data_IF_314489402238
#
_entry.id   IF_314489402238
#
_cell.length_a   1.000
_cell.length_b   1.000
_cell.length_c   1.000
_cell.angle_alpha   90.00
_cell.angle_beta   90.00
_cell.angle_gamma   90.00
#
_symmetry.space_group_name_H-M   'P 1'
#
loop_
_entity.id
_entity.type
_entity.pdbx_description
1 polymer ?
#
# COMPACT_ATOMS: atom_id res chain seq x y z
N UNK A 1 8.90 10.40 9.24
CA UNK A 1 9.08 10.84 7.89
C UNK A 1 7.73 10.62 7.41
N UNK A 2 7.40 9.72 6.93
CA UNK A 2 5.61 10.16 6.16
C UNK A 2 4.88 10.49 6.70
N UNK A 3 4.30 10.19 8.40
CA UNK A 3 3.55 10.75 8.99
C UNK A 3 3.77 12.31 8.85
N UNK A 4 4.94 13.08 9.25
CA UNK A 4 4.86 14.42 8.77
C UNK A 4 4.34 15.11 7.13
N UNK A 5 5.00 14.28 6.04
CA UNK A 5 4.45 14.21 5.15
C UNK A 5 2.86 15.02 5.19
N UNK A 6 2.32 13.59 5.18
CA UNK A 6 1.02 13.43 5.44
C UNK A 6 0.41 14.94 6.55
N UNK A 7 0.84 15.29 7.69
CA UNK A 7 0.56 16.07 8.11
C UNK A 7 0.45 17.71 7.29
N UNK A 8 1.95 18.04 6.64
CA UNK A 8 1.95 19.12 5.87
C UNK A 8 0.96 19.28 4.90
N UNK A 9 1.15 18.28 4.54
CA UNK A 9 0.10 18.48 2.91
C UNK A 9 -1.88 18.72 3.13
N UNK A 10 -1.91 17.89 4.53
CA UNK A 10 -3.43 18.23 5.13
C UNK A 10 -3.63 19.24 5.73
N UNK A 11 -2.76 19.99 5.98
CA UNK A 11 -2.93 21.56 7.12
C UNK A 11 -2.77 22.44 6.20
N UNK A 12 -2.27 21.87 5.45
CA UNK A 12 -1.92 23.27 4.44
C UNK A 12 -2.72 23.25 2.92
N UNK A 13 -3.68 23.50 3.05
CA UNK A 13 -4.81 23.79 2.02
C UNK A 13 -4.14 24.27 0.51
N UNK A 14 -3.02 25.28 0.33
CA UNK A 14 -2.88 25.65 -1.17
C UNK A 14 -1.63 24.66 -1.62
N UNK A 15 -1.40 23.57 -0.23
CA UNK A 15 -0.49 22.05 -1.28
C UNK A 15 -0.93 21.16 -1.19
N UNK A 16 -3.05 21.27 -1.46
CA UNK A 16 -3.68 20.31 -2.17
C UNK A 16 -4.15 20.08 -3.30
N UNK A 17 -2.95 19.76 -4.05
CA UNK A 17 -2.22 19.54 -5.55
C UNK A 17 -2.65 18.05 -5.62
N UNK A 18 -3.02 17.94 -7.09
CA UNK A 18 -2.89 16.25 -7.70
C UNK A 18 -2.02 15.62 -7.19
N UNK A 19 -0.40 16.39 -7.68
CA UNK A 19 0.54 15.70 -7.08
C UNK A 19 0.73 14.73 -5.81
N UNK A 20 0.40 15.97 -5.12
CA UNK A 20 0.05 15.84 -3.29
C UNK A 20 -0.38 14.88 -2.70
N UNK A 21 -1.96 14.61 -3.45
CA UNK A 21 -2.79 13.67 -3.22
C UNK A 21 -1.91 12.30 -3.33
N UNK A 22 -1.44 12.08 -4.29
CA UNK A 22 -0.66 10.63 -4.50
C UNK A 22 0.37 10.74 -3.64
N UNK A 23 1.16 11.91 -3.07
CA UNK A 23 2.27 11.67 -2.04
C UNK A 23 1.67 11.75 -0.91
N UNK A 24 0.37 12.09 -0.33
CA UNK A 24 0.27 11.06 1.11
C UNK A 24 -0.41 9.87 0.68
N UNK A 25 -1.24 9.65 -0.54
CA UNK A 25 -0.84 8.06 -0.47
C UNK A 25 0.03 7.09 -0.36
N UNK A 26 0.96 7.28 -0.96
CA UNK A 26 2.31 6.78 -0.45
C UNK A 26 2.54 7.11 0.82
N UNK A 27 2.91 7.97 1.40
CA UNK A 27 3.37 8.05 2.38
C UNK A 27 2.40 7.80 3.35
N UNK A 28 0.92 7.22 3.62
CA UNK A 28 0.36 6.51 4.00
C UNK A 28 0.43 5.02 4.12
N UNK A 29 0.54 4.60 2.29
CA UNK A 29 1.03 3.30 2.45
C UNK A 29 2.28 2.89 2.74
N UNK A 30 3.21 3.41 2.94
CA UNK A 30 4.85 3.17 3.34
C UNK A 30 4.92 3.07 4.71
N UNK A 31 4.08 4.22 5.62
CA UNK A 31 3.69 3.90 6.87
C UNK A 31 3.41 3.08 7.64
N UNK A 32 1.85 2.88 7.07
CA UNK A 32 1.33 1.57 7.29
C UNK A 32 1.88 0.38 7.27
N UNK A 33 2.44 0.04 6.22
CA UNK A 33 3.30 -1.60 5.66
C UNK A 33 4.70 -1.46 6.73
N UNK A 34 5.01 -0.11 7.29
CA UNK A 34 6.38 0.10 8.54
C UNK A 34 6.14 -0.35 9.68
N UNK A 35 4.32 0.15 9.87
CA UNK A 35 3.50 -0.38 11.41
C UNK A 35 2.96 -1.55 11.46
N UNK A 36 2.98 -1.70 10.44
CA UNK A 36 1.85 -3.16 10.57
C UNK A 36 3.11 -4.64 10.42
N UNK A 37 4.00 -3.93 9.45
CA UNK A 37 5.06 -5.20 8.47
C UNK A 37 6.25 -5.79 9.27
N UNK A 38 6.47 -4.04 9.47
CA UNK A 38 8.05 -4.29 10.22
C UNK A 38 8.35 -4.99 11.65
N UNK A 39 7.26 -4.69 12.26
CA UNK A 39 7.47 -5.10 13.38
C UNK A 39 6.61 -6.80 13.51
N UNK A 40 5.94 -7.50 12.99
CA UNK A 40 5.44 -8.40 13.04
C UNK A 40 6.62 -9.16 12.25
N UNK A 41 6.84 -9.10 10.88
CA UNK A 41 8.16 -9.70 10.72
C UNK A 41 9.64 -9.92 11.64
N UNK A 42 10.02 -8.56 11.86
CA UNK A 42 10.79 -8.71 12.98
C UNK A 42 10.97 -9.96 14.36
N UNK A 43 9.47 -9.71 15.24
CA UNK A 43 8.92 -11.36 15.90
C UNK A 43 9.14 -12.32 15.21
N UNK A 44 8.23 -12.43 14.34
CA UNK A 44 8.27 -13.84 13.40
C UNK A 44 9.59 -14.44 12.74
N UNK A 45 10.89 -13.64 12.39
CA UNK A 45 12.30 -13.89 12.11
C UNK A 45 12.74 -14.48 13.41
N UNK A 46 12.53 -13.51 14.58
CA UNK A 46 13.81 -13.81 15.46
C UNK A 46 13.45 -15.09 16.48
N UNK A 47 11.88 -15.29 16.45
CA UNK A 47 11.21 -16.39 17.28
C UNK A 47 10.89 -17.68 16.43
N UNK A 48 11.03 -17.32 14.80
CA UNK A 48 10.72 -18.55 14.09
C UNK A 48 8.99 -19.05 14.52
N UNK A 49 8.27 -18.82 15.11
CA UNK A 49 6.75 -18.84 15.58
C UNK A 49 6.01 -17.73 15.17
N UNK A 50 4.61 -18.45 14.68
CA UNK A 50 3.57 -17.30 14.35
C UNK A 50 2.76 -17.41 15.35
N UNK A 51 2.60 -16.27 16.49
CA UNK A 51 1.63 -16.01 17.43
C UNK A 51 0.20 -14.80 17.51
N UNK A 52 0.44 -14.34 15.74
CA UNK A 52 -0.64 -13.49 15.90
C UNK A 52 -2.50 -13.91 15.46
N UNK A 53 -2.42 -15.62 15.08
CA UNK A 53 -3.57 -16.42 14.56
C UNK A 53 -3.61 -15.99 13.34
N UNK A 54 -4.10 -16.89 12.14
CA UNK A 54 -4.97 -17.16 10.68
C UNK A 54 -5.26 -15.73 10.29
N UNK A 55 -6.24 -15.11 10.86
CA UNK A 55 -6.51 -13.94 10.02
C UNK A 55 -5.48 -12.94 10.11
N UNK A 56 -4.75 -12.83 10.97
CA UNK A 56 -3.34 -11.87 10.72
C UNK A 56 -2.32 -12.43 9.53
N UNK A 57 -1.88 -13.45 9.82
CA UNK A 57 -1.38 -14.56 8.75
C UNK A 57 -1.70 -14.00 7.31
N UNK A 58 -2.98 -14.02 6.76
CA UNK A 58 -3.54 -13.42 5.58
C UNK A 58 -3.30 -12.10 5.57
N UNK A 59 -3.92 -11.22 6.21
CA UNK A 59 -3.84 -9.95 6.44
C UNK A 59 -2.18 -9.20 6.31
N UNK A 60 -1.12 -10.03 7.13
CA UNK A 60 0.74 -10.20 6.60
C UNK A 60 0.85 -10.19 5.12
N UNK A 61 0.61 -11.16 4.79
CA UNK A 61 1.12 -11.42 3.53
C UNK A 61 0.28 -10.50 2.39
N UNK A 62 -1.25 -10.35 2.44
CA UNK A 62 -2.10 -9.51 2.17
C UNK A 62 -1.46 -7.93 1.64
N UNK A 63 -0.97 -7.59 2.66
CA UNK A 63 -1.08 -6.03 2.76
C UNK A 63 0.52 -5.20 2.27
N UNK A 64 1.32 -6.60 2.28
CA UNK A 64 2.44 -5.34 1.53
C UNK A 64 2.51 -5.50 0.40
N UNK A 65 1.62 -6.28 -0.06
CA UNK A 65 1.93 -6.49 -1.89
C UNK A 65 0.62 -5.87 -2.74
N UNK A 66 -0.32 -5.26 -1.70
CA UNK A 66 -1.48 -4.23 -1.80
C UNK A 66 -0.76 -2.75 -1.80
N UNK A 67 0.33 -2.24 -0.79
CA UNK A 67 1.36 -1.14 -0.32
C UNK A 67 1.41 -0.97 -1.30
N UNK A 68 2.90 -2.09 -1.66
CA UNK A 68 3.45 -1.91 -2.91
C UNK A 68 2.72 -1.23 -4.17
N UNK A 69 1.97 -2.50 -4.78
CA UNK A 69 1.26 -2.04 -6.25
C UNK A 69 0.55 -0.86 -5.91
N UNK A 70 -0.14 -0.28 -4.86
CA UNK A 70 -0.39 1.03 -4.76
C UNK A 70 0.45 2.29 -4.68
N UNK A 71 1.77 2.01 -4.14
CA UNK A 71 2.46 3.36 -4.54
C UNK A 71 3.27 3.11 -5.58
N UNK A 72 3.65 1.66 -6.11
CA UNK A 72 3.97 1.83 -7.68
C UNK A 72 2.96 2.50 -8.26
N UNK A 73 1.93 2.34 -8.58
CA UNK A 73 0.81 3.35 -9.47
C UNK A 73 0.50 4.79 -8.99
N UNK A 74 0.75 5.14 -7.67
CA UNK A 74 0.58 6.49 -7.38
C UNK A 74 1.84 6.76 -8.19
N UNK A 75 2.74 6.51 -8.34
CA UNK A 75 4.30 6.83 -9.01
C UNK A 75 4.01 6.80 -10.29
N UNK A 76 3.62 6.15 -10.70
CA UNK A 76 3.44 5.91 -12.49
C UNK A 76 2.02 7.06 -12.55
N UNK A 77 1.38 7.59 -12.32
CA UNK A 77 0.26 8.50 -12.11
C UNK A 77 1.25 9.73 -11.96
N UNK A 78 1.38 9.84 -10.97
CA UNK A 78 2.33 11.50 -10.79
C UNK A 78 3.39 11.46 -12.08
N UNK A 79 3.99 10.38 -12.44
CA UNK A 79 4.69 10.34 -13.57
C UNK A 79 3.94 10.96 -15.39
N UNK A 80 3.24 10.31 -15.38
CA UNK A 80 1.72 10.66 -16.21
C UNK A 80 1.36 12.22 -16.21
N UNK A 81 0.95 12.62 -14.88
CA UNK A 81 0.87 14.11 -15.00
C UNK A 81 1.54 14.95 -15.22
N UNK A 82 2.97 14.76 -14.56
CA UNK A 82 4.18 15.34 -15.26
C UNK A 82 4.22 15.28 -16.72
N UNK A 83 4.42 13.98 -17.38
CA UNK A 83 4.58 14.22 -18.72
C UNK A 83 3.57 14.95 -20.11
N UNK A 84 2.10 15.04 -19.18
CA UNK A 84 1.01 14.94 -19.83
C UNK A 84 1.48 16.72 -19.75
N UNK A 85 1.47 17.36 -18.69
CA UNK A 85 2.25 19.15 -18.12
C UNK A 85 3.42 19.16 -19.13
N UNK A 86 4.12 18.68 -19.49
CA UNK A 86 5.51 19.27 -20.04
C UNK A 86 5.23 19.38 -21.62
N UNK A 87 3.99 17.91 -22.60
CA UNK A 87 4.15 17.47 -23.93
C UNK A 87 2.70 18.64 -24.46
N UNK A 88 2.05 18.42 -23.37
CA UNK A 88 0.40 19.09 -23.71
C UNK A 88 -0.01 20.27 -22.83
N UNK A 89 0.57 21.49 -22.92
CA UNK A 89 0.23 22.09 -22.13
C UNK A 89 -1.32 22.66 -22.30
N UNK A 90 -2.08 22.32 -23.18
CA UNK A 90 -3.09 23.13 -23.19
C UNK A 90 -4.02 22.24 -23.45
N UNK A 91 -3.99 20.75 -22.72
CA UNK A 91 -4.98 20.05 -21.92
C UNK A 91 -5.45 20.21 -20.93
N UNK A 92 -6.51 20.17 -20.28
CA UNK A 92 -6.86 20.06 -19.16
C UNK A 92 -6.15 19.51 -18.18
N UNK A 93 -5.98 19.21 -17.15
CA UNK A 93 -5.31 18.94 -16.21
C UNK A 93 -6.24 17.75 -15.67
N UNK A 94 -5.44 16.57 -14.67
CA UNK A 94 -6.27 15.90 -13.87
C UNK A 94 -6.76 16.68 -12.79
N UNK A 95 -8.45 16.48 -13.03
CA UNK A 95 -8.99 17.43 -11.83
C UNK A 95 -9.11 16.58 -10.52
N UNK A 96 -9.00 17.32 -9.37
CA UNK A 96 -9.08 16.89 -7.81
C UNK A 96 -10.06 15.43 -7.41
N UNK A 97 -11.08 15.96 -8.21
CA UNK A 97 -12.18 14.54 -8.50
C UNK A 97 -11.73 13.66 -9.11
N UNK A 98 -11.20 13.74 -10.31
CA UNK A 98 -10.52 12.69 -11.06
C UNK A 98 -9.56 12.18 -10.24
N UNK A 99 -8.63 12.61 -9.77
CA UNK A 99 -7.81 12.19 -8.97
C UNK A 99 -7.88 11.38 -7.70
N UNK A 100 -8.79 11.78 -6.89
CA UNK A 100 -9.48 10.57 -6.01
C UNK A 100 -9.93 9.01 -6.84
N UNK A 101 -11.05 9.70 -7.79
CA UNK A 101 -11.08 8.34 -8.55
C UNK A 101 -10.20 7.39 -9.01
N UNK A 102 -8.80 8.25 -9.46
CA UNK A 102 -7.46 7.32 -9.97
C UNK A 102 -7.39 6.31 -8.81
N UNK A 103 -7.00 7.05 -7.46
CA UNK A 103 -6.62 6.81 -5.91
C UNK A 103 -7.73 5.23 -6.00
N UNK A 104 -8.69 5.47 -5.57
CA UNK A 104 -9.68 4.88 -5.57
C UNK A 104 -9.71 3.26 -6.38
N UNK A 105 -9.22 3.39 -7.79
CA UNK A 105 -9.06 2.35 -8.57
C UNK A 105 -8.19 1.82 -8.38
N UNK A 106 -7.11 2.14 -8.21
CA UNK A 106 -5.58 1.86 -7.52
C UNK A 106 -5.75 0.71 -6.58
N UNK A 107 -6.65 1.34 -5.53
CA UNK A 107 -6.59 0.60 -4.60
C UNK A 107 -7.47 -0.39 -4.96
N UNK A 108 -8.70 -0.79 -5.61
CA UNK A 108 -9.30 -1.63 -5.58
C UNK A 108 -8.57 -2.89 -6.99
N UNK A 109 -7.70 -2.18 -7.75
CA UNK A 109 -6.70 -2.98 -8.59
C UNK A 109 -5.65 -3.79 -7.48
N UNK A 110 -4.82 -2.92 -7.15
CA UNK A 110 -4.07 -3.47 -5.65
C UNK A 110 -4.53 -4.67 -4.66
N UNK A 111 -5.71 -4.92 -4.21
CA UNK A 111 -6.79 -5.40 -3.57
C UNK A 111 -7.10 -7.03 -4.49
N UNK A 112 -7.36 -6.54 -6.01
CA UNK A 112 -7.61 -7.47 -6.78
C UNK A 112 -6.30 -8.62 -6.69
N UNK A 113 -5.16 -7.96 -7.19
CA UNK A 113 -4.15 -8.50 -7.25
C UNK A 113 -3.19 -9.25 -6.13
N UNK A 114 -3.31 -8.86 -4.65
CA UNK A 114 -3.30 -9.57 -3.70
C UNK A 114 -4.10 -10.45 -3.37
N UNK A 115 -5.11 -10.42 -3.81
CA UNK A 115 -5.98 -11.28 -3.52
C UNK A 115 -6.36 -13.05 -3.29
N UNK A 116 -5.23 -13.57 -3.97
CA UNK A 116 -4.81 -14.76 -4.28
C UNK A 116 -4.30 -14.88 -3.09
N UNK A 117 -3.08 -13.80 -2.56
CA UNK A 117 -2.07 -14.50 -1.21
C UNK A 117 -3.30 -13.93 0.60
N UNK A 118 -4.70 -13.61 -0.15
CA UNK A 118 -5.29 -13.86 1.11
C UNK A 118 -5.94 -15.08 1.16
N UNK A 119 -6.36 -15.50 0.15
CA UNK A 119 -6.69 -16.75 0.05
C UNK A 119 -5.85 -18.38 0.39
N UNK A 120 -4.67 -17.96 -0.09
CA UNK A 120 -3.41 -19.40 -0.07
C UNK A 120 -2.74 -19.57 1.13
N UNK A 121 -2.58 -18.16 2.08
CA UNK A 121 -2.05 -17.65 3.03
C UNK A 121 -2.78 -18.95 4.37
N UNK A 122 -2.48 -19.63 4.84
CA UNK A 122 -2.37 -20.22 5.62
C UNK A 122 -1.55 -20.79 7.02
N UNK A 123 -2.52 -21.38 8.33
CA UNK A 123 -1.47 -21.06 9.15
C UNK A 123 -1.22 -22.80 9.86
N UNK A 124 -0.24 -23.37 9.63
CA UNK A 124 -0.30 -24.46 10.23
C UNK A 124 1.38 -25.05 11.60
N UNK A 125 0.24 -25.44 12.31
CA UNK A 125 0.52 -26.09 13.63
C UNK A 125 1.44 -27.18 13.34
N UNK A 126 2.71 -26.92 13.85
CA UNK A 126 3.90 -28.07 13.80
C UNK A 126 3.64 -28.48 15.10
N UNK A 127 4.55 -29.86 15.22
CA UNK A 127 5.29 -29.82 16.96
C UNK A 127 6.23 -29.20 17.18
N UNK A 128 5.74 -28.02 18.44
CA UNK A 128 6.81 -27.50 18.73
C UNK A 128 6.84 -25.81 18.08
N UNK A 129 5.85 -25.76 17.07
CA UNK A 129 6.14 -23.95 16.21
C UNK A 129 4.56 -23.56 15.75
N UNK A 130 4.05 -22.88 15.34
CA UNK A 130 3.01 -22.57 14.12
C UNK A 130 3.50 -21.65 13.07
N UNK A 131 3.91 -21.96 12.38
CA UNK A 131 3.92 -21.11 10.93
C UNK A 131 2.68 -20.74 10.13
N UNK A 132 3.32 -19.46 9.55
CA UNK A 132 2.69 -18.64 8.46
C UNK A 132 3.18 -18.93 7.32
N UNK A 133 2.42 -19.61 6.25
CA UNK A 133 2.94 -19.77 4.56
C UNK A 133 1.98 -19.87 4.03
N UNK A 134 2.24 -19.69 2.77
CA UNK A 134 1.41 -19.41 1.15
C UNK A 134 1.32 -20.59 0.92
N UNK A 135 0.44 -21.09 0.95
CA UNK A 135 0.50 -22.53 0.05
C UNK A 135 -0.25 -22.62 -1.34
N UNK A 136 0.26 -22.44 -2.09
CA UNK A 136 -0.30 -22.74 -3.74
C UNK A 136 -0.60 -24.31 -4.04
N UNK A 137 -1.65 -24.21 -4.50
CA UNK A 137 -2.15 -25.44 -4.71
C UNK A 137 -1.68 -26.48 -6.15
#
# INVERSE_FOLDING_TARGET
>A
GNLIVIWIILAHKRMRTVTNYFLVNLAFSDASMAAFNTLINFIYALHSEWYFGEAYCRFHNFFPITAVFASIYSMTAIAVDRYMAIIDPLKPRLSATATKVVIGSIWILAFLLAFPQCLYSITKVMPGRTLCYVAWP
#
